data_IF_588739356426
#
_entry.id   IF_588739356426
#
_cell.length_a   1.000
_cell.length_b   1.000
_cell.length_c   1.000
_cell.angle_alpha   90.00
_cell.angle_beta   90.00
_cell.angle_gamma   90.00
#
_symmetry.space_group_name_H-M   'P 1'
#
loop_
_entity.id
_entity.type
_entity.pdbx_description
1 polymer ?
#
# COMPACT_ATOMS: atom_id res chain seq x y z
N UNK A 1 -60.56 -1.51 42.72
CA UNK A 1 -59.09 -1.05 42.21
C UNK A 1 -60.07 0.20 41.01
N UNK A 2 -59.16 1.31 41.49
CA UNK A 2 -58.38 1.97 42.38
C UNK A 2 -58.92 3.48 42.24
N UNK A 3 -57.87 4.08 43.05
CA UNK A 3 -58.15 5.68 42.79
C UNK A 3 -57.20 6.40 42.13
N UNK A 4 -57.57 7.49 41.04
CA UNK A 4 -57.26 8.32 40.91
C UNK A 4 -55.37 8.58 40.32
N UNK A 5 -54.45 9.90 39.90
CA UNK A 5 -54.44 10.02 38.50
C UNK A 5 -52.76 10.69 38.52
N UNK A 6 -52.37 11.08 37.49
CA UNK A 6 -51.10 12.04 37.08
C UNK A 6 -51.15 12.56 36.14
N UNK A 7 -51.02 13.92 35.36
CA UNK A 7 -50.06 14.69 35.42
C UNK A 7 -49.01 14.47 34.29
N UNK A 8 -49.33 15.00 33.42
CA UNK A 8 -48.80 15.58 32.03
C UNK A 8 -47.43 16.41 32.13
N UNK A 9 -46.32 16.17 32.59
CA UNK A 9 -45.07 16.63 32.50
C UNK A 9 -44.58 17.27 31.24
N UNK A 10 -44.90 18.05 30.47
CA UNK A 10 -44.23 18.79 29.64
C UNK A 10 -42.67 18.84 29.92
N UNK A 11 -42.16 17.90 29.29
CA UNK A 11 -40.40 17.89 29.43
C UNK A 11 -39.70 18.55 28.16
N UNK A 12 -39.82 19.98 28.96
CA UNK A 12 -38.57 20.86 27.80
C UNK A 12 -37.49 20.31 28.03
N UNK A 13 -36.66 19.73 27.08
CA UNK A 13 -35.29 18.90 27.35
C UNK A 13 -34.48 19.64 26.58
N UNK A 14 -33.83 20.97 26.50
CA UNK A 14 -33.06 21.96 25.37
C UNK A 14 -32.47 21.03 24.26
N UNK A 15 -32.33 21.42 23.10
CA UNK A 15 -31.53 20.98 22.12
C UNK A 15 -30.18 21.18 22.48
N UNK A 16 -29.11 20.62 22.94
CA UNK A 16 -27.96 20.76 23.52
C UNK A 16 -27.22 20.87 22.25
N UNK A 17 -27.21 21.54 21.63
CA UNK A 17 -25.71 22.48 19.95
C UNK A 17 -25.17 21.19 20.31
N UNK A 18 -24.53 20.02 20.33
CA UNK A 18 -23.08 19.58 19.96
C UNK A 18 -22.14 20.46 18.99
N UNK A 19 -21.84 21.35 19.27
CA UNK A 19 -19.99 21.75 18.85
C UNK A 19 -19.74 20.47 18.22
N UNK A 20 -19.80 20.21 16.78
CA UNK A 20 -19.08 19.07 16.26
C UNK A 20 -17.96 19.93 16.49
N UNK A 21 -16.65 19.68 17.28
CA UNK A 21 -15.49 20.22 16.73
C UNK A 21 -14.99 19.40 15.59
N UNK A 22 -14.79 20.40 14.76
CA UNK A 22 -14.11 19.56 13.22
C UNK A 22 -12.97 19.20 13.60
N UNK A 23 -12.33 18.40 12.94
CA UNK A 23 -10.99 17.71 13.58
C UNK A 23 -10.09 18.77 12.65
N UNK A 24 -9.34 19.65 12.84
CA UNK A 24 -8.39 20.60 12.52
C UNK A 24 -7.49 19.90 11.62
N UNK A 25 -7.68 19.65 10.30
CA UNK A 25 -6.38 18.61 9.46
C UNK A 25 -5.52 19.82 9.64
N UNK A 26 -4.26 19.37 10.39
CA UNK A 26 -2.76 19.51 10.54
C UNK A 26 -2.39 19.50 9.07
N UNK A 27 -2.51 20.12 7.98
CA UNK A 27 -1.88 20.48 6.66
C UNK A 27 -0.84 20.68 7.11
N UNK A 28 -0.17 20.12 7.29
CA UNK A 28 1.47 19.84 7.60
C UNK A 28 1.88 20.19 5.57
N UNK A 29 2.47 21.21 5.01
CA UNK A 29 2.98 21.67 4.23
C UNK A 29 3.91 20.53 3.60
N UNK A 30 3.75 19.49 2.37
CA UNK A 30 5.30 18.63 2.07
C UNK A 30 6.66 19.69 2.00
N UNK A 31 7.15 19.61 2.46
CA UNK A 31 8.36 19.71 2.65
C UNK A 31 9.01 19.47 1.31
N UNK A 32 9.03 20.32 0.50
CA UNK A 32 9.87 20.26 -0.59
C UNK A 32 11.21 20.55 -0.62
N UNK A 33 12.24 19.64 -1.29
CA UNK A 33 13.31 20.31 -0.95
C UNK A 33 13.49 21.52 -1.97
N UNK A 34 14.45 22.03 -1.81
CA UNK A 34 14.50 23.89 -2.41
C UNK A 34 16.08 23.56 -3.19
N UNK A 35 16.90 22.50 -2.65
CA UNK A 35 18.10 22.05 -3.61
C UNK A 35 17.94 22.22 -4.64
N UNK A 36 18.80 22.61 -5.81
CA UNK A 36 19.32 22.91 -7.14
C UNK A 36 19.83 21.34 -7.17
N UNK A 37 19.76 20.84 -8.09
CA UNK A 37 20.19 19.41 -8.37
C UNK A 37 21.01 20.07 -10.00
N UNK A 38 22.46 19.94 -8.98
CA UNK A 38 23.67 19.85 -10.23
C UNK A 38 24.36 18.47 -10.65
N UNK A 39 24.25 18.41 -12.18
CA UNK A 39 24.75 17.27 -12.88
C UNK A 39 26.19 16.88 -12.12
N UNK A 40 26.67 15.42 -11.92
CA UNK A 40 27.78 15.20 -11.31
C UNK A 40 28.77 15.78 -12.62
N UNK A 41 29.85 16.10 -12.69
CA UNK A 41 30.95 16.35 -13.59
C UNK A 41 31.88 15.40 -14.18
N UNK A 42 31.20 14.07 -13.91
CA UNK A 42 32.29 12.42 -13.75
C UNK A 42 31.84 11.94 -15.00
N UNK A 43 30.46 12.47 -15.58
CA UNK A 43 29.64 10.99 -16.13
C UNK A 43 29.84 11.00 -17.42
N UNK A 44 31.23 11.46 -18.01
CA UNK A 44 31.69 11.27 -19.39
C UNK A 44 32.45 10.30 -20.21
N UNK A 45 33.03 9.27 -19.49
CA UNK A 45 33.66 8.71 -20.46
C UNK A 45 34.16 6.92 -19.77
N UNK A 46 32.65 6.29 -19.71
CA UNK A 46 32.89 5.09 -20.16
C UNK A 46 31.46 4.48 -19.96
N UNK A 47 30.71 4.82 -20.93
CA UNK A 47 29.74 3.58 -21.47
C UNK A 47 30.13 3.20 -22.83
N UNK A 48 30.90 1.86 -22.50
CA UNK A 48 31.54 1.03 -23.77
C UNK A 48 30.64 1.01 -24.33
N UNK A 49 30.11 1.42 -25.44
CA UNK A 49 28.91 0.86 -26.35
C UNK A 49 29.08 -0.54 -27.02
N UNK A 50 29.35 -1.70 -25.71
CA UNK A 50 29.19 -2.84 -25.90
C UNK A 50 27.26 -2.70 -25.61
N UNK A 51 26.79 -2.54 -26.02
CA UNK A 51 25.02 -2.64 -26.74
C UNK A 51 24.98 -3.72 -27.12
N UNK A 52 25.06 -4.67 -25.67
CA UNK A 52 24.16 -6.15 -25.63
C UNK A 52 22.98 -5.41 -25.63
N UNK A 53 22.15 -5.78 -26.80
CA UNK A 53 20.86 -5.66 -27.51
C UNK A 53 19.64 -6.60 -25.88
N UNK A 54 19.88 -5.86 -24.92
CA UNK A 54 19.72 -6.81 -23.55
C UNK A 54 17.97 -5.82 -23.84
N UNK A 55 18.35 -5.45 -24.59
CA UNK A 55 16.58 -4.25 -24.58
C UNK A 55 15.65 -5.78 -25.14
N UNK A 56 14.61 -5.88 -23.46
CA UNK A 56 13.26 -7.13 -24.40
C UNK A 56 13.81 -8.16 -24.44
N UNK A 57 14.83 -8.98 -24.80
CA UNK A 57 14.91 -10.07 -25.29
C UNK A 57 14.77 -11.35 -24.02
N UNK A 58 15.10 -11.14 -22.87
CA UNK A 58 14.92 -11.87 -21.57
C UNK A 58 13.84 -11.44 -20.53
N UNK A 59 13.06 -10.29 -20.95
CA UNK A 59 12.10 -10.05 -19.45
C UNK A 59 10.63 -10.84 -20.31
N UNK A 60 9.85 -11.85 -19.73
CA UNK A 60 8.93 -12.90 -19.84
C UNK A 60 7.54 -11.73 -20.16
N UNK A 61 6.63 -11.57 -20.72
CA UNK A 61 5.74 -10.91 -21.27
C UNK A 61 4.34 -10.77 -20.22
N UNK A 62 4.66 -12.51 -19.65
CA UNK A 62 3.85 -12.47 -18.54
C UNK A 62 4.08 -13.73 -17.87
N UNK A 63 3.44 -13.94 -16.73
CA UNK A 63 3.93 -15.27 -15.47
C UNK A 63 3.79 -16.42 -16.38
N UNK A 64 3.43 -16.80 -17.25
CA UNK A 64 3.52 -18.22 -18.18
C UNK A 64 4.82 -18.27 -19.14
N UNK A 65 4.81 -17.02 -19.41
CA UNK A 65 6.24 -17.46 -20.31
C UNK A 65 7.57 -17.35 -19.30
N UNK A 66 7.21 -16.84 -17.85
CA UNK A 66 8.21 -16.76 -16.76
C UNK A 66 8.47 -18.22 -16.28
N UNK A 67 7.48 -18.72 -16.29
CA UNK A 67 7.41 -20.16 -16.22
C UNK A 67 8.38 -21.54 -17.45
N UNK A 68 7.89 -20.88 -18.23
CA UNK A 68 8.70 -21.66 -19.49
C UNK A 68 9.98 -20.90 -20.00
N UNK A 69 10.83 -20.17 -18.91
CA UNK A 69 12.00 -19.41 -19.47
C UNK A 69 13.27 -21.04 -18.65
N UNK A 70 14.23 -20.93 -18.75
CA UNK A 70 15.25 -21.32 -18.65
C UNK A 70 15.76 -21.28 -16.95
N UNK A 71 15.40 -20.15 -16.50
CA UNK A 71 15.21 -19.36 -15.27
C UNK A 71 14.50 -19.93 -14.59
N UNK A 72 13.68 -20.21 -14.80
CA UNK A 72 11.91 -20.31 -14.07
C UNK A 72 12.15 -21.12 -13.38
N UNK A 73 13.18 -22.16 -12.64
CA UNK A 73 13.21 -23.09 -11.86
C UNK A 73 14.52 -21.94 -10.25
N UNK A 74 14.88 -21.59 -10.65
CA UNK A 74 15.67 -20.59 -9.64
C UNK A 74 14.45 -19.65 -9.20
N UNK A 75 13.79 -19.19 -10.00
CA UNK A 75 12.91 -18.21 -9.72
C UNK A 75 11.84 -18.92 -8.40
N UNK A 76 11.58 -19.64 -9.10
CA UNK A 76 10.72 -20.23 -8.25
C UNK A 76 11.41 -21.19 -6.63
N UNK A 77 12.78 -21.28 -6.87
CA UNK A 77 13.49 -21.67 -5.43
C UNK A 77 14.09 -20.88 -4.49
N UNK A 78 13.83 -19.65 -5.34
CA UNK A 78 13.92 -18.16 -4.78
C UNK A 78 12.89 -17.60 -4.30
N UNK A 79 11.64 -17.97 -4.75
CA UNK A 79 10.58 -17.34 -4.28
C UNK A 79 10.06 -18.02 -2.71
N UNK A 80 10.60 -19.64 -3.24
CA UNK A 80 10.52 -20.18 -1.97
C UNK A 80 11.27 -20.16 -0.88
N UNK A 81 12.19 -19.91 -0.90
CA UNK A 81 13.09 -19.56 0.27
C UNK A 81 12.62 -18.53 0.75
N UNK A 82 12.96 -17.05 0.12
CA UNK A 82 12.23 -15.86 0.73
C UNK A 82 10.94 -16.01 1.14
N UNK A 83 9.76 -16.92 0.93
CA UNK A 83 8.46 -17.26 1.67
C UNK A 83 8.98 -18.30 3.10
N UNK A 84 9.97 -19.55 2.70
CA UNK A 84 10.62 -19.70 4.29
C UNK A 84 11.15 -18.93 4.91
N UNK A 85 11.99 -17.88 4.54
CA UNK A 85 12.77 -17.02 5.59
C UNK A 85 11.35 -15.96 6.02
N UNK A 86 10.41 -15.08 5.56
CA UNK A 86 9.41 -15.04 6.19
C UNK A 86 9.25 -15.71 7.27
N UNK A 87 8.68 -16.69 7.17
CA UNK A 87 8.47 -17.99 8.37
C UNK A 87 9.15 -18.40 9.40
N UNK A 88 10.61 -18.23 9.30
CA UNK A 88 11.16 -18.22 9.85
C UNK A 88 11.70 -17.12 10.66
N UNK A 89 11.29 -15.77 10.30
CA UNK A 89 11.55 -14.86 10.96
C UNK A 89 10.38 -13.99 11.84
N UNK A 90 9.46 -14.63 11.16
CA UNK A 90 8.20 -14.44 11.86
C UNK A 90 7.95 -12.59 11.95
N UNK A 91 7.98 -12.76 10.76
CA UNK A 91 8.06 -11.11 10.02
C UNK A 91 6.74 -10.75 9.65
N UNK A 92 5.82 -11.56 9.08
CA UNK A 92 4.83 -11.14 8.64
C UNK A 92 3.48 -12.32 9.13
N UNK A 93 2.47 -11.96 9.39
CA UNK A 93 0.96 -12.55 9.69
C UNK A 93 0.06 -12.71 8.94
N UNK A 94 -0.21 -13.91 7.95
CA UNK A 94 -1.53 -14.10 7.43
C UNK A 94 -2.91 -13.66 7.89
N UNK A 95 -3.51 -12.42 7.49
CA UNK A 95 -4.52 -12.04 7.78
C UNK A 95 -5.57 -12.33 6.76
N UNK A 96 -6.79 -13.11 7.03
CA UNK A 96 -7.87 -13.34 6.32
C UNK A 96 -8.98 -11.80 5.89
N UNK A 97 -8.84 -11.89 4.52
CA UNK A 97 -9.43 -10.72 3.94
C UNK A 97 -10.77 -9.99 4.34
N UNK A 98 -10.93 -9.06 5.12
CA UNK A 98 -12.36 -8.61 5.77
C UNK A 98 -13.44 -8.85 5.07
N UNK A 99 -14.69 -9.25 5.38
CA UNK A 99 -16.30 -8.90 4.81
C UNK A 99 -16.00 -7.79 3.85
N UNK A 100 -16.43 -7.70 2.28
CA UNK A 100 -16.33 -6.25 2.10
C UNK A 100 -15.48 -5.83 1.22
N UNK A 101 -14.11 -6.23 1.90
CA UNK A 101 -13.05 -5.49 1.40
C UNK A 101 -12.26 -5.63 0.10
N UNK A 102 -12.44 -4.31 -0.69
CA UNK A 102 -12.02 -4.84 -1.84
C UNK A 102 -10.40 -5.17 -2.23
N UNK A 103 -10.19 -6.10 -3.10
CA UNK A 103 -8.59 -6.38 -3.54
C UNK A 103 -8.01 -5.53 -4.09
N UNK A 104 -6.86 -5.06 -3.54
CA UNK A 104 -6.14 -3.95 -4.82
C UNK A 104 -5.45 -4.97 -5.62
N UNK A 105 -6.13 -4.13 -7.12
CA UNK A 105 -5.47 -4.34 -8.47
C UNK A 105 -4.09 -4.10 -8.20
N UNK A 106 -3.42 -5.23 -8.29
CA UNK A 106 -2.05 -5.35 -8.62
C UNK A 106 -1.80 -4.43 -9.95
N UNK A 107 -1.23 -3.48 -10.21
CA UNK A 107 -0.51 -2.70 -11.00
C UNK A 107 1.09 -2.87 -11.56
N UNK A 108 1.78 -3.63 -10.92
CA UNK A 108 2.82 -4.36 -10.89
C UNK A 108 2.68 -5.49 -11.99
N UNK A 109 2.80 -5.50 -12.64
CA UNK A 109 2.87 -6.69 -14.05
C UNK A 109 3.19 -5.89 -15.61
#
# INVERSE_FOLDING_TARGET
EDTNPSVDISLNHEEGDQEIDEPQSDINPIRKSSRIRRAPDRMCLYIDAEEHKLGDLGEPANYKAALLDFESKNWLDAINMEMQSMKDNDVWVLVELPPNARTVRSKWL
#
